data_IF_903563108996
#
_entry.id   IF_903563108996
#
_cell.length_a   1.000
_cell.length_b   1.000
_cell.length_c   1.000
_cell.angle_alpha   90.00
_cell.angle_beta   90.00
_cell.angle_gamma   90.00
#
_symmetry.space_group_name_H-M   'P 1'
#
loop_
_entity.id
_entity.type
_entity.pdbx_description
1 polymer ?
#
# COMPACT_ATOMS: atom_id res chain seq x y z
N UNK A 1 12.84 14.45 15.51
CA UNK A 1 12.63 13.80 14.21
C UNK A 1 10.81 13.50 14.35
N UNK A 2 9.77 13.62 15.65
CA UNK A 2 8.13 13.31 15.86
C UNK A 2 7.69 13.34 15.10
N UNK A 3 7.39 14.86 14.25
CA UNK A 3 6.46 15.05 13.05
C UNK A 3 6.75 13.95 11.87
N UNK A 4 7.78 14.12 11.63
CA UNK A 4 7.98 12.84 10.28
C UNK A 4 7.55 11.24 10.31
N UNK A 5 7.55 10.68 11.78
CA UNK A 5 7.28 9.82 12.16
C UNK A 5 5.83 9.67 12.47
N UNK A 6 5.13 10.32 13.09
CA UNK A 6 4.06 10.80 13.32
C UNK A 6 3.20 10.60 11.80
N UNK A 7 4.08 11.36 10.47
CA UNK A 7 2.88 11.32 9.49
C UNK A 7 3.22 9.64 8.53
N UNK A 8 4.34 9.21 8.88
CA UNK A 8 4.86 7.90 8.17
C UNK A 8 4.35 6.74 9.17
N UNK A 9 3.21 6.59 10.39
CA UNK A 9 2.65 5.96 10.92
C UNK A 9 0.94 6.04 10.51
N UNK A 10 0.67 7.31 10.77
CA UNK A 10 -0.82 7.83 10.07
C UNK A 10 -0.65 7.41 8.68
N UNK A 11 0.08 7.44 7.90
CA UNK A 11 0.17 6.63 6.11
C UNK A 11 0.35 5.15 6.51
N UNK A 12 1.10 4.63 6.95
CA UNK A 12 0.90 3.40 6.89
C UNK A 12 -0.43 2.72 7.99
N UNK A 13 -0.93 3.50 8.81
CA UNK A 13 -2.37 3.16 9.49
C UNK A 13 -3.31 2.98 8.29
N UNK A 14 -3.57 4.54 7.54
CA UNK A 14 -4.42 4.26 6.37
C UNK A 14 -4.21 3.48 5.39
N UNK A 15 -3.31 3.02 4.89
CA UNK A 15 -2.75 2.00 3.62
C UNK A 15 -3.93 0.53 4.44
N UNK A 16 -2.70 0.49 5.73
CA UNK A 16 -3.74 -0.98 6.61
C UNK A 16 -5.16 -1.05 6.27
N UNK A 17 -5.65 0.04 6.83
CA UNK A 17 -7.47 0.21 6.49
C UNK A 17 -7.74 0.50 4.93
N UNK A 18 -6.98 0.88 4.06
CA UNK A 18 -7.04 0.44 2.59
C UNK A 18 -7.64 -1.21 2.29
N UNK A 19 -6.29 -1.74 2.89
CA UNK A 19 -6.01 -3.59 2.78
C UNK A 19 -7.49 -4.56 3.52
N UNK A 20 -8.53 -3.78 3.78
CA UNK A 20 -9.18 -4.22 4.42
C UNK A 20 -10.40 -4.18 3.28
N UNK A 21 -10.58 -3.44 2.24
CA UNK A 21 -11.52 -3.61 1.59
C UNK A 21 -11.05 -3.31 0.04
N UNK A 22 -9.71 -3.58 -0.77
CA UNK A 22 -9.08 -3.86 -1.73
C UNK A 22 -10.21 -3.43 -2.90
N UNK A 23 -11.07 -4.10 -2.83
CA UNK A 23 -12.23 -4.10 -4.17
C UNK A 23 -12.62 -2.44 -4.21
N UNK A 24 -12.58 -2.05 -3.49
CA UNK A 24 -12.77 -0.39 -3.80
C UNK A 24 -11.95 0.28 -4.96
N UNK A 25 -10.37 -0.21 -4.66
CA UNK A 25 -9.14 0.32 -5.37
C UNK A 25 -8.85 -0.85 -6.51
N UNK A 26 -9.15 -2.06 -6.61
CA UNK A 26 -8.66 -2.87 -7.67
C UNK A 26 -10.08 -3.47 -8.33
N UNK A 27 -10.47 -3.80 -9.08
CA UNK A 27 -11.66 -5.05 -9.94
C UNK A 27 -11.56 -6.24 -9.47
N UNK A 28 -10.15 -6.98 -9.60
CA UNK A 28 -10.21 -8.26 -9.03
C UNK A 28 -8.79 -8.38 -7.97
N UNK A 29 -9.18 -7.85 -6.58
CA UNK A 29 -8.14 -7.57 -5.97
C UNK A 29 -8.56 -9.35 -5.73
N UNK A 30 -8.83 -10.24 -5.42
CA UNK A 30 -8.60 -11.70 -5.08
C UNK A 30 -7.88 -12.17 -5.96
N UNK A 31 -7.39 -11.86 -6.85
CA UNK A 31 -6.17 -11.97 -7.92
C UNK A 31 -4.86 -11.30 -7.91
N UNK A 32 -5.15 -10.06 -7.70
CA UNK A 32 -4.09 -9.16 -7.98
C UNK A 32 -3.11 -9.00 -7.28
N UNK A 33 -3.47 -9.80 -5.17
CA UNK A 33 -2.64 -9.46 -4.57
C UNK A 33 -2.46 -10.91 -4.00
N UNK A 34 -2.92 -11.84 -4.17
CA UNK A 34 -3.23 -13.14 -3.70
C UNK A 34 -1.99 -13.98 -4.52
N UNK A 35 -2.00 -14.15 -5.62
CA UNK A 35 -0.66 -15.02 -6.40
C UNK A 35 0.41 -15.05 -6.15
N UNK A 36 1.52 -16.28 -5.86
CA UNK A 36 2.00 -16.76 -5.84
C UNK A 36 3.32 -15.85 -6.94
N UNK A 37 4.46 -15.16 -6.39
CA UNK A 37 5.02 -14.25 -6.63
C UNK A 37 4.09 -12.87 -6.80
N UNK A 38 3.14 -12.42 -6.32
CA UNK A 38 2.67 -10.63 -6.30
C UNK A 38 2.54 -10.47 -5.35
N UNK A 39 2.99 -9.25 -5.16
CA UNK A 39 2.64 -8.10 -3.90
C UNK A 39 1.92 -8.48 -3.34
N UNK A 40 1.38 -7.97 -2.00
CA UNK A 40 0.07 -8.51 -1.70
C UNK A 40 -0.52 -6.29 -1.68
N UNK A 41 -1.65 -6.30 -0.98
CA UNK A 41 -2.16 -5.06 -1.32
C UNK A 41 -1.07 -3.66 -0.54
N UNK A 42 -0.50 -3.85 0.56
CA UNK A 42 -0.23 -2.92 1.37
C UNK A 42 1.37 -2.85 0.87
N UNK A 43 1.95 -3.81 0.67
CA UNK A 43 3.23 -4.28 0.04
C UNK A 43 3.64 -3.24 -1.45
N UNK A 44 2.31 -3.09 -2.26
CA UNK A 44 2.27 -2.71 -3.61
C UNK A 44 2.57 -1.38 -3.51
N UNK A 45 1.17 -0.86 -2.31
CA UNK A 45 1.01 0.81 -2.28
C UNK A 45 2.36 1.18 -2.25
N UNK A 46 2.92 0.77 -0.82
CA UNK A 46 4.49 1.09 -0.06
C UNK A 46 5.33 1.13 -1.44
N UNK A 47 5.20 -0.15 -2.22
CA UNK A 47 6.35 -0.05 -3.46
C UNK A 47 6.25 1.42 -4.38
N UNK A 48 4.75 1.63 -4.78
CA UNK A 48 4.33 2.63 -5.56
C UNK A 48 4.66 4.33 -4.99
N UNK A 49 4.70 4.08 -3.63
CA UNK A 49 4.90 5.22 -2.68
C UNK A 49 6.38 5.92 -2.38
N UNK A 50 7.22 5.01 -2.70
CA UNK A 50 8.58 4.78 -2.46
C UNK A 50 9.13 4.82 -3.44
N UNK A 51 8.40 4.58 -5.00
CA UNK A 51 9.16 4.99 -6.62
C UNK A 51 9.90 6.43 -6.24
N UNK A 52 10.67 6.86 -6.55
CA UNK A 52 11.01 8.20 -6.68
C UNK A 52 10.60 8.14 -8.59
N UNK A 53 10.07 9.23 -8.97
CA UNK A 53 10.13 9.40 -10.15
C UNK A 53 11.65 9.88 -10.88
N UNK A 54 12.04 8.76 -11.24
CA UNK A 54 13.65 8.68 -12.15
C UNK A 54 13.70 10.33 -12.95
N UNK A 55 14.89 11.17 -12.39
CA UNK A 55 15.25 12.10 -12.70
C UNK A 55 16.39 11.92 -13.05
#
# INVERSE_FOLDING_TARGET
MIFAEHVKNKLSSLIHKMAIAPWLFSKNPEVDFSRNRKLDFVSTIQFLLSMESGS
#
